data_IF_075338232702
#
_entry.id   IF_075338232702
#
_cell.length_a   1.000
_cell.length_b   1.000
_cell.length_c   1.000
_cell.angle_alpha   90.00
_cell.angle_beta   90.00
_cell.angle_gamma   90.00
#
_symmetry.space_group_name_H-M   'P 1'
#
loop_
_entity.id
_entity.type
_entity.pdbx_description
1 polymer ?
#
# COMPACT_ATOMS: atom_id res chain seq x y z
N UNK A 1 38.91 15.57 -13.52
CA UNK A 1 38.21 16.20 -11.98
C UNK A 1 36.55 15.91 -12.26
N UNK A 2 36.08 16.42 -13.50
CA UNK A 2 34.79 16.48 -13.67
C UNK A 2 33.82 15.36 -13.52
N UNK A 3 34.19 14.20 -14.26
CA UNK A 3 33.55 13.07 -15.02
C UNK A 3 32.72 11.95 -13.20
N UNK A 4 33.91 12.31 -12.17
CA UNK A 4 33.54 11.23 -11.25
C UNK A 4 32.39 12.66 -10.13
N UNK A 5 32.45 13.92 -10.35
CA UNK A 5 31.07 14.80 -9.55
C UNK A 5 29.46 14.36 -10.27
N UNK A 6 29.51 13.72 -11.58
CA UNK A 6 28.18 13.29 -12.70
C UNK A 6 27.92 12.13 -12.30
N UNK A 7 28.56 11.40 -11.88
CA UNK A 7 29.02 9.88 -11.94
C UNK A 7 27.87 10.27 -10.11
N UNK A 8 28.13 10.72 -9.29
CA UNK A 8 27.88 10.98 -7.61
C UNK A 8 26.23 11.66 -8.28
N UNK A 9 26.31 12.34 -8.85
CA UNK A 9 25.02 13.30 -8.95
C UNK A 9 23.72 12.37 -9.46
N UNK A 10 24.54 11.77 -10.23
CA UNK A 10 23.40 10.78 -11.14
C UNK A 10 22.94 9.34 -10.11
N UNK A 11 24.28 8.95 -9.31
CA UNK A 11 23.75 7.96 -8.42
C UNK A 11 22.44 8.90 -6.96
N UNK A 12 22.98 9.46 -6.87
CA UNK A 12 22.24 10.38 -5.80
C UNK A 12 20.53 10.83 -6.39
N UNK A 13 20.59 11.24 -7.54
CA UNK A 13 19.24 11.15 -8.44
C UNK A 13 18.54 10.12 -8.32
N UNK A 14 19.28 8.81 -8.79
CA UNK A 14 18.46 7.73 -8.92
C UNK A 14 18.40 7.45 -7.73
N UNK A 15 18.83 7.52 -6.29
CA UNK A 15 18.70 6.84 -5.06
C UNK A 15 17.53 7.78 -4.78
N UNK A 16 17.56 9.04 -4.74
CA UNK A 16 15.74 9.47 -4.52
C UNK A 16 15.05 9.47 -5.27
N UNK A 17 15.27 8.80 -6.98
CA UNK A 17 13.80 8.38 -7.14
C UNK A 17 13.19 7.10 -7.08
N UNK A 18 14.21 6.43 -6.77
CA UNK A 18 13.60 4.91 -6.10
C UNK A 18 13.12 5.40 -5.18
N UNK A 19 13.84 6.48 -3.66
CA UNK A 19 13.53 6.38 -2.62
C UNK A 19 11.78 6.67 -2.56
N UNK A 20 11.63 8.08 -3.77
CA UNK A 20 10.25 8.36 -3.98
C UNK A 20 9.19 7.36 -4.31
N UNK A 21 9.77 6.59 -5.20
CA UNK A 21 8.35 5.32 -5.81
C UNK A 21 8.62 4.39 -4.66
N UNK A 22 9.39 3.96 -3.86
CA UNK A 22 9.03 3.36 -2.72
C UNK A 22 7.97 3.62 -1.83
N UNK A 23 7.99 5.44 -1.43
CA UNK A 23 7.27 6.03 -0.40
C UNK A 23 5.45 6.02 -0.75
N UNK A 24 6.00 6.36 -2.36
CA UNK A 24 4.26 6.33 -3.53
C UNK A 24 3.82 4.92 -3.31
N UNK A 25 4.95 4.25 -3.61
CA UNK A 25 4.27 2.50 -3.94
C UNK A 25 3.83 2.13 -2.47
N UNK A 26 4.38 2.55 -0.93
CA UNK A 26 3.77 2.47 0.00
C UNK A 26 2.35 3.39 1.11
N UNK A 27 1.74 3.85 -0.18
CA UNK A 27 0.58 4.57 -0.20
C UNK A 27 -0.38 3.74 0.14
N UNK A 28 -1.53 3.86 1.69
CA UNK A 28 -2.67 3.05 1.46
C UNK A 28 -3.62 3.39 0.15
N UNK A 29 -4.35 2.49 -0.15
CA UNK A 29 -5.74 2.89 -1.32
C UNK A 29 -6.45 1.48 -0.48
N UNK A 30 -7.77 2.14 0.33
CA UNK A 30 -8.86 1.78 0.80
C UNK A 30 -9.95 1.72 -0.30
N UNK A 31 -10.57 0.81 -0.37
CA UNK A 31 -11.72 0.08 -1.10
C UNK A 31 -12.59 0.01 -0.68
N UNK A 32 -13.71 0.66 -0.91
CA UNK A 32 -15.27 0.19 0.32
C UNK A 32 -15.73 -1.36 -0.02
N UNK A 33 -15.80 -2.10 0.75
CA UNK A 33 -16.15 -3.65 0.72
C UNK A 33 -17.90 -3.57 0.63
N UNK A 34 -18.78 -4.16 -0.06
CA UNK A 34 -19.88 -3.96 0.07
C UNK A 34 -20.57 -4.80 1.00
N UNK A 35 -22.15 -4.63 1.67
CA UNK A 35 -22.37 -5.20 2.78
C UNK A 35 -22.44 -6.69 2.02
N UNK A 36 -23.12 -6.97 1.20
CA UNK A 36 -23.67 -8.37 0.83
C UNK A 36 -22.24 -8.85 0.32
N UNK A 37 -20.91 -8.46 0.16
CA UNK A 37 -19.75 -9.20 0.20
C UNK A 37 -18.82 -9.22 1.63
N UNK A 38 -19.41 -9.06 2.59
CA UNK A 38 -19.08 -9.43 4.41
C UNK A 38 -19.44 -10.49 4.17
N UNK A 39 -20.71 -11.19 3.90
CA UNK A 39 -21.26 -12.25 4.30
C UNK A 39 -20.18 -13.64 3.58
N UNK A 40 -19.66 -13.13 2.48
CA UNK A 40 -18.50 -14.15 1.99
C UNK A 40 -17.63 -14.47 2.20
N UNK A 41 -17.11 -14.13 3.24
CA UNK A 41 -16.11 -14.32 4.45
C UNK A 41 -15.96 -15.27 5.10
N UNK A 42 -14.86 -16.23 4.77
CA UNK A 42 -15.64 -18.00 5.84
C UNK A 42 -14.93 -17.38 7.03
N UNK A 43 -14.64 -16.69 7.55
CA UNK A 43 -14.12 -15.99 8.75
C UNK A 43 -14.46 -14.32 8.71
N UNK A 44 -15.46 -14.31 10.04
CA UNK A 44 -16.16 -12.84 10.14
C UNK A 44 -14.95 -11.57 10.02
N UNK A 45 -15.01 -10.60 9.08
CA UNK A 45 -14.73 -9.67 8.88
C UNK A 45 -13.66 -8.45 10.00
N UNK A 46 -14.18 -9.11 11.41
CA UNK A 46 -14.14 -8.32 12.24
C UNK A 46 -12.60 -9.16 13.00
N UNK A 47 -12.71 -10.42 13.19
CA UNK A 47 -11.73 -11.39 13.81
C UNK A 47 -10.50 -11.48 12.94
N UNK A 48 -10.82 -11.00 11.26
CA UNK A 48 -9.64 -11.27 10.46
C UNK A 48 -8.27 -10.19 11.06
N UNK A 49 -7.54 -11.07 11.26
CA UNK A 49 -5.99 -10.48 11.55
C UNK A 49 -4.60 -9.98 10.42
N UNK A 50 -6.05 -10.42 9.43
CA UNK A 50 -4.62 -9.99 8.10
C UNK A 50 -3.78 -8.69 7.69
N UNK A 51 -2.53 -8.74 7.02
CA UNK A 51 -1.61 -7.04 7.21
C UNK A 51 -1.39 -6.90 5.49
N UNK A 52 -1.06 -5.72 5.36
CA UNK A 52 -0.65 -5.79 3.90
C UNK A 52 0.33 -4.96 4.41
N UNK A 53 1.77 -5.25 4.08
CA UNK A 53 3.45 -4.79 4.85
C UNK A 53 3.08 -4.52 5.96
N UNK A 54 2.65 -2.72 6.57
CA UNK A 54 2.64 -2.72 8.25
C UNK A 54 0.99 -1.80 8.42
N UNK A 55 0.24 -2.13 7.83
CA UNK A 55 -1.23 -2.22 7.94
C UNK A 55 -2.35 -3.04 8.16
N UNK A 56 -3.41 -3.13 8.39
CA UNK A 56 -4.41 -3.91 8.96
C UNK A 56 -5.06 -3.99 7.04
N UNK A 57 -5.36 -4.58 6.56
CA UNK A 57 -6.25 -5.20 5.43
C UNK A 57 -7.28 -4.66 5.64
N UNK A 58 -8.42 -4.94 6.20
CA UNK A 58 -9.99 -4.25 6.56
C UNK A 58 -9.57 -3.68 8.02
N UNK A 59 -10.27 -2.94 7.68
CA UNK A 59 -10.81 -1.35 8.42
C UNK A 59 -12.02 -1.17 8.83
N UNK A 60 -12.68 -0.40 9.91
CA UNK A 60 -13.70 -0.01 9.98
C UNK A 60 -13.51 1.15 10.02
N UNK A 61 -13.99 2.25 8.95
CA UNK A 61 -13.92 3.57 9.04
C UNK A 61 -15.43 4.42 9.68
N UNK A 62 -15.11 5.82 10.08
CA UNK A 62 -16.05 6.32 11.07
C UNK A 62 -17.29 6.56 10.02
N UNK A 63 -17.24 6.34 9.25
CA UNK A 63 -18.83 6.11 7.95
C UNK A 63 -19.58 4.46 8.44
N UNK A 64 -18.72 4.03 9.46
CA UNK A 64 -20.00 2.67 9.65
C UNK A 64 -19.60 1.76 8.43
N UNK A 65 -18.98 1.75 7.78
CA UNK A 65 -18.48 1.14 6.06
C UNK A 65 -16.86 0.09 6.53
N UNK A 66 -16.78 -0.98 6.38
CA UNK A 66 -15.86 -1.67 5.90
C UNK A 66 -15.15 -1.79 4.59
N UNK A 67 -13.56 -1.56 4.92
CA UNK A 67 -13.00 -1.00 3.60
C UNK A 67 -11.67 -2.25 3.39
N UNK A 68 -11.29 -2.40 2.61
CA UNK A 68 -9.85 -3.39 2.12
C UNK A 68 -8.90 -2.32 1.80
N UNK A 69 -8.38 -2.23 2.86
CA UNK A 69 -6.75 -1.29 2.77
C UNK A 69 -5.76 -2.21 2.05
N UNK A 70 -4.95 -1.69 0.77
CA UNK A 70 -3.86 -1.96 0.51
C UNK A 70 -2.75 -1.37 -0.06
N UNK A 71 -1.59 -1.58 0.33
CA UNK A 71 -0.42 -0.12 -0.72
C UNK A 71 -1.16 -0.80 -1.64
N UNK A 72 -0.61 0.91 -2.49
CA UNK A 72 -0.56 1.09 -4.07
C UNK A 72 0.31 0.07 -4.65
N UNK A 73 1.64 -0.64 -4.15
CA UNK A 73 2.05 -1.65 -4.65
C UNK A 73 1.44 -2.99 -4.63
N UNK A 74 1.02 -3.39 -3.13
CA UNK A 74 0.20 -4.60 -3.21
C UNK A 74 -1.42 -4.45 -4.47
N UNK A 75 -1.71 -3.57 -4.70
CA UNK A 75 -2.48 -3.89 -5.84
C UNK A 75 -1.65 -3.99 -6.82
N UNK A 76 -0.92 -3.07 -7.33
CA UNK A 76 -0.19 -3.33 -8.51
C UNK A 76 0.32 -4.53 -8.94
N UNK A 77 0.48 -5.69 -7.72
CA UNK A 77 1.09 -6.71 -8.30
C UNK A 77 0.43 -8.31 -8.03
N UNK A 78 -0.33 -8.12 -6.70
CA UNK A 78 -1.72 -8.68 -6.50
C UNK A 78 -3.22 -8.37 -6.47
N UNK A 79 -3.60 -8.15 -7.79
CA UNK A 79 -5.03 -8.03 -8.41
C UNK A 79 -5.20 -8.39 -9.87
#
# INVERSE_FOLDING_TARGET
>A
MKKKSIIKVCVFLILLAILAGVGYGMRPICSPIADEALGHFGVPIEERQDRDFYMKVFQHKNDGHWYQCKTAMSRAFFF
#
